data_IF_131789642279
#
_entry.id   IF_131789642279
#
_cell.length_a   1.000
_cell.length_b   1.000
_cell.length_c   1.000
_cell.angle_alpha   90.00
_cell.angle_beta   90.00
_cell.angle_gamma   90.00
#
_symmetry.space_group_name_H-M   'P 1'
#
loop_
_entity.id
_entity.type
_entity.pdbx_description
1 polymer ?
#
# COMPACT_ATOMS: atom_id res chain seq x y z
N UNK A 1 57.60 0.13 37.87
CA UNK A 1 57.67 0.49 36.71
C UNK A 1 56.69 -0.71 35.60
N UNK A 2 57.45 -1.94 35.87
CA UNK A 2 56.44 -2.54 34.55
C UNK A 2 55.28 -3.29 34.51
N UNK A 3 54.69 -3.34 35.94
CA UNK A 3 53.37 -3.65 36.36
C UNK A 3 52.40 -2.87 35.83
N UNK A 4 52.62 -1.51 35.62
CA UNK A 4 51.49 -0.15 35.55
C UNK A 4 51.46 -0.09 34.12
N UNK A 5 52.83 -0.39 33.00
CA UNK A 5 52.66 -0.69 31.80
C UNK A 5 51.78 -1.68 30.78
N UNK A 6 51.75 -2.48 31.64
CA UNK A 6 51.00 -4.12 31.01
C UNK A 6 49.52 -3.92 31.64
N UNK A 7 49.06 -2.78 32.80
CA UNK A 7 47.58 -2.53 32.69
C UNK A 7 47.12 -1.68 31.69
N UNK A 8 47.84 -0.82 31.80
CA UNK A 8 47.24 -0.26 30.81
C UNK A 8 47.06 -0.54 29.09
N UNK A 9 47.93 -0.89 28.86
CA UNK A 9 48.40 -2.27 27.46
C UNK A 9 46.90 -3.32 27.25
N UNK A 10 46.50 -3.84 28.24
CA UNK A 10 45.13 -4.90 28.39
C UNK A 10 44.21 -3.72 28.88
N UNK A 11 44.54 -2.88 28.89
CA UNK A 11 43.10 -1.55 29.00
C UNK A 11 42.77 -1.37 28.18
N UNK A 12 43.40 -0.43 27.71
CA UNK A 12 43.72 -0.18 25.63
C UNK A 12 43.23 -1.89 24.96
N UNK A 13 43.26 -2.70 25.01
CA UNK A 13 43.05 -4.13 24.63
C UNK A 13 41.84 -3.93 24.58
N UNK A 14 41.48 -4.30 25.69
CA UNK A 14 39.93 -4.06 25.84
C UNK A 14 38.72 -3.49 25.30
N UNK A 15 39.16 -1.69 25.70
CA UNK A 15 38.57 -0.61 25.04
C UNK A 15 38.40 -1.00 23.19
N UNK A 16 39.96 -1.33 22.70
CA UNK A 16 39.70 -1.41 21.27
C UNK A 16 38.97 -3.01 20.77
N UNK A 17 38.89 -3.91 21.51
CA UNK A 17 37.50 -5.35 21.48
C UNK A 17 36.10 -4.52 22.00
N UNK A 18 35.85 -3.82 22.59
CA UNK A 18 34.81 -3.14 23.06
C UNK A 18 34.81 -2.36 21.38
N UNK A 19 35.07 -1.41 21.12
CA UNK A 19 35.12 -0.90 20.19
C UNK A 19 34.81 -1.77 18.77
N UNK A 20 35.45 -2.71 18.37
CA UNK A 20 35.66 -3.49 17.36
C UNK A 20 34.07 -4.14 17.24
N UNK A 21 33.64 -4.66 18.21
CA UNK A 21 32.34 -5.47 18.78
C UNK A 21 31.10 -4.50 18.56
N UNK A 22 31.12 -3.02 18.89
CA UNK A 22 29.99 -1.99 18.76
C UNK A 22 29.86 -1.35 17.35
N UNK A 23 31.22 -1.74 16.55
CA UNK A 23 30.80 -1.39 15.39
C UNK A 23 30.53 -2.75 14.44
N UNK A 24 30.39 -3.64 14.73
CA UNK A 24 30.03 -4.94 14.44
C UNK A 24 28.68 -4.93 14.40
N UNK A 25 27.99 -4.41 15.79
CA UNK A 25 26.54 -4.31 15.45
C UNK A 25 25.85 -3.22 14.96
N UNK A 26 26.56 -2.20 15.12
CA UNK A 26 25.95 -0.97 14.66
C UNK A 26 25.64 -1.27 12.41
N UNK A 27 26.50 -1.69 12.26
CA UNK A 27 26.34 -1.77 10.72
C UNK A 27 25.44 -2.95 10.70
N UNK A 28 24.69 -3.57 11.11
CA UNK A 28 23.90 -4.78 10.86
C UNK A 28 22.11 -3.92 11.09
N UNK A 29 21.89 -2.73 11.73
CA UNK A 29 20.77 -2.49 11.96
C UNK A 29 20.88 -1.33 11.01
N UNK A 30 21.17 -0.60 9.90
CA UNK A 30 20.84 0.39 9.19
C UNK A 30 20.24 -0.53 7.76
N UNK A 31 20.36 -1.47 7.11
CA UNK A 31 19.58 -2.18 6.80
C UNK A 31 18.46 -2.33 6.88
N UNK A 32 18.20 -2.76 8.01
CA UNK A 32 16.77 -3.57 8.45
C UNK A 32 15.38 -2.31 8.09
N UNK A 33 16.18 -0.87 8.91
CA UNK A 33 15.05 0.12 8.46
C UNK A 33 14.70 0.72 7.55
N UNK A 34 15.49 0.50 6.36
CA UNK A 34 14.99 0.91 5.25
C UNK A 34 14.36 -0.52 4.53
N UNK A 35 14.51 -1.42 4.83
CA UNK A 35 13.24 -2.44 4.25
C UNK A 35 12.54 -2.13 4.61
N UNK A 36 12.10 -2.09 6.14
CA UNK A 36 10.67 -1.88 6.57
C UNK A 36 10.32 -0.58 6.32
N UNK A 37 10.56 0.33 5.96
CA UNK A 37 10.61 1.92 5.48
C UNK A 37 9.68 1.35 4.05
N UNK A 38 10.67 0.72 3.04
CA UNK A 38 10.07 0.54 1.95
C UNK A 38 8.62 -0.45 1.98
N UNK A 39 8.79 -1.28 2.73
CA UNK A 39 7.78 -2.65 3.04
C UNK A 39 6.60 -1.45 2.96
N UNK A 40 6.28 -0.56 4.45
CA UNK A 40 5.25 -0.07 4.67
C UNK A 40 4.35 0.80 3.89
N UNK A 41 5.43 1.43 3.28
CA UNK A 41 5.07 2.59 2.03
C UNK A 41 4.34 1.45 0.76
N UNK A 42 4.78 -0.05 0.32
CA UNK A 42 3.91 -0.56 -0.61
C UNK A 42 2.91 -1.13 -0.04
N UNK A 43 2.87 -1.69 1.06
CA UNK A 43 1.80 -2.08 1.70
C UNK A 43 0.24 -0.85 2.20
N UNK A 44 1.37 0.43 1.89
CA UNK A 44 0.01 1.61 2.38
C UNK A 44 -0.04 1.79 0.88
N UNK A 45 -0.05 2.20 -0.06
CA UNK A 45 -0.55 2.03 -1.27
C UNK A 45 -0.96 1.14 -1.91
N UNK A 46 -0.91 -0.34 -1.56
CA UNK A 46 -1.64 -1.32 -1.93
C UNK A 46 -3.06 -1.26 -1.39
N UNK A 47 -3.00 -0.94 0.23
CA UNK A 47 -3.97 -0.58 0.87
C UNK A 47 -4.82 0.21 0.62
N UNK A 48 -4.63 2.05 -0.09
CA UNK A 48 -5.00 2.66 -0.72
C UNK A 48 -6.04 2.89 -1.81
N UNK A 49 -5.50 1.67 -2.72
CA UNK A 49 -5.75 0.90 -4.00
C UNK A 49 -6.85 0.19 -3.70
N UNK A 50 -7.10 -0.78 -2.61
CA UNK A 50 -8.17 -1.51 -2.42
C UNK A 50 -9.22 -0.94 -1.59
N UNK A 51 -8.79 -0.14 -0.97
CA UNK A 51 -10.26 0.68 -0.69
C UNK A 51 -10.85 1.46 -1.22
N UNK A 52 -10.29 2.14 -2.13
CA UNK A 52 -11.19 2.78 -3.30
C UNK A 52 -11.28 1.67 -3.73
N UNK A 53 -11.19 0.57 -4.42
CA UNK A 53 -11.91 -0.06 -5.26
C UNK A 53 -12.82 -0.63 -4.44
N UNK A 54 -12.66 -1.39 -3.22
CA UNK A 54 -13.79 -1.33 -2.44
C UNK A 54 -15.53 -0.62 -2.28
N UNK A 55 -14.77 0.58 -1.98
CA UNK A 55 -15.78 1.79 -1.74
C UNK A 55 -16.47 2.11 -3.18
N UNK A 56 -15.98 1.86 -4.82
CA UNK A 56 -16.42 1.79 -6.19
C UNK A 56 -17.44 0.87 -5.93
N UNK A 57 -16.80 -0.48 -5.38
CA UNK A 57 -17.72 -1.79 -5.71
C UNK A 57 -19.00 -1.42 -5.33
N UNK A 58 -18.69 -0.98 -3.65
CA UNK A 58 -20.09 -0.93 -2.59
C UNK A 58 -21.16 -0.19 -3.29
N UNK A 59 -20.76 1.33 -3.76
CA UNK A 59 -21.64 2.18 -4.81
C UNK A 59 -22.33 1.48 -5.70
N UNK A 60 -21.28 0.72 -6.32
CA UNK A 60 -22.18 -0.15 -7.44
C UNK A 60 -23.06 -1.09 -6.97
N UNK A 61 -23.00 -2.07 -6.35
CA UNK A 61 -23.22 -2.63 -5.07
C UNK A 61 -25.02 -2.03 -4.60
N UNK A 62 -24.75 -1.21 -4.75
CA UNK A 62 -26.06 0.01 -4.32
C UNK A 62 -26.47 0.60 -5.41
N UNK A 63 -26.24 0.56 -6.23
CA UNK A 63 -26.72 1.13 -7.74
C UNK A 63 -27.50 -0.69 -8.21
N UNK A 64 -26.43 -1.23 -8.29
CA UNK A 64 -27.37 -2.98 -8.36
C UNK A 64 -28.17 -2.99 -7.57
N UNK A 65 -28.58 -2.62 -6.57
CA UNK A 65 -29.78 -3.20 -5.74
C UNK A 65 -31.06 -2.11 -6.08
N UNK A 66 -30.60 -1.06 -6.59
CA UNK A 66 -32.00 -0.41 -6.83
C UNK A 66 -32.37 -0.97 -8.29
N UNK A 67 -33.81 -1.58 -8.12
CA UNK A 67 -34.79 -2.28 -8.89
C UNK A 67 -35.02 -0.75 -10.16
N UNK A 68 -35.14 0.40 -9.61
CA UNK A 68 -35.39 1.01 -11.19
C UNK A 68 -33.96 1.63 -11.53
N UNK A 69 -32.77 0.96 -11.03
CA UNK A 69 -31.94 1.10 -11.92
C UNK A 69 -31.63 -0.01 -12.87
N UNK A 70 -31.82 -1.03 -12.46
CA UNK A 70 -31.86 -2.41 -12.85
C UNK A 70 -32.99 -2.25 -14.29
N UNK A 71 -34.18 -2.22 -13.69
CA UNK A 71 -35.19 -1.58 -15.43
C UNK A 71 -35.06 -1.09 -15.89
N UNK A 72 -34.46 0.17 -15.98
CA UNK A 72 -33.58 1.27 -16.62
C UNK A 72 -32.85 0.85 -17.56
N UNK A 73 -31.78 0.01 -17.63
CA UNK A 73 -30.23 -0.74 -18.26
C UNK A 73 -30.85 -1.91 -18.70
N UNK A 74 -31.90 -2.75 -18.23
CA UNK A 74 -32.56 -4.03 -19.20
C UNK A 74 -33.59 -3.39 -19.72
N UNK A 75 -34.25 -2.06 -19.82
CA UNK A 75 -34.79 -1.56 -21.15
C UNK A 75 -33.84 -0.96 -21.92
N UNK A 76 -32.64 -0.13 -21.50
CA UNK A 76 -31.99 0.08 -22.93
C UNK A 76 -31.50 -0.97 -23.80
N UNK A 77 -30.86 -2.18 -22.63
CA UNK A 77 -30.54 -3.13 -23.61
C UNK A 77 -31.19 -4.11 -24.29
N UNK A 78 -32.46 -3.95 -24.15
CA UNK A 78 -33.77 -4.61 -24.58
C UNK A 78 -34.20 -3.45 -25.89
N UNK A 79 -33.95 -2.28 -25.70
CA UNK A 79 -34.69 -0.85 -27.03
C UNK A 79 -35.69 -1.13 -26.46
N UNK A 80 -36.46 -1.04 -24.98
CA UNK A 80 -37.53 -0.52 -24.61
C UNK A 80 -37.96 0.19 -23.61
N UNK A 81 -38.86 1.40 -24.45
CA UNK A 81 -39.27 2.65 -24.03
C UNK A 81 -40.75 2.53 -23.22
N UNK A 82 -40.50 3.35 -21.86
CA UNK A 82 -41.93 3.25 -21.00
C UNK A 82 -42.90 4.33 -21.43
N UNK A 83 -44.02 3.52 -21.41
CA UNK A 83 -45.41 4.30 -22.20
C UNK A 83 -45.17 6.28 -21.56
N UNK A 84 -45.15 7.08 -22.44
CA UNK A 84 -44.84 7.84 -22.52
C UNK A 84 -43.02 8.96 -22.80
N UNK A 85 -42.39 8.01 -23.08
CA UNK A 85 -41.02 8.66 -23.02
C UNK A 85 -41.21 8.44 -24.84
N UNK A 86 -40.51 9.42 -25.27
CA UNK A 86 -39.74 9.72 -27.02
C UNK A 86 -38.29 9.11 -27.38
N UNK A 87 -38.46 7.70 -27.55
CA UNK A 87 -36.99 7.25 -28.11
C UNK A 87 -36.53 8.25 -28.95
N UNK A 88 -35.36 8.68 -28.57
CA UNK A 88 -34.28 8.89 -29.10
C UNK A 88 -32.68 8.21 -29.89
N UNK A 89 -33.56 7.93 -31.06
CA UNK A 89 -32.22 6.80 -31.92
C UNK A 89 -31.26 7.99 -32.26
N UNK A 90 -30.14 7.94 -31.54
CA UNK A 90 -28.72 8.45 -32.67
C UNK A 90 -28.74 7.46 -33.59
N UNK A 91 -29.17 8.43 -34.65
CA UNK A 91 -28.68 7.92 -36.09
C UNK A 91 -27.23 8.54 -36.36
N UNK A 92 -26.62 6.86 -35.86
CA UNK A 92 -25.12 7.00 -36.20
C UNK A 92 -24.98 7.29 -37.83
N UNK A 93 -25.09 8.22 -37.89
CA UNK A 93 -25.03 8.53 -39.76
C UNK A 93 -23.06 7.87 -40.22
N UNK A 94 -23.16 7.17 -40.91
CA UNK A 94 -21.81 6.34 -41.50
C UNK A 94 -22.12 6.30 -42.93
#
# INVERSE_FOLDING_TARGET
MAKGKLINIIFYSFIFAALVYFGCITYQHQVKLNDIATEKEKVGKTYLQLEEENKLLAQEKIKLADNQYIEKIAREDLGLVKKGETPIIKSSNN
#
